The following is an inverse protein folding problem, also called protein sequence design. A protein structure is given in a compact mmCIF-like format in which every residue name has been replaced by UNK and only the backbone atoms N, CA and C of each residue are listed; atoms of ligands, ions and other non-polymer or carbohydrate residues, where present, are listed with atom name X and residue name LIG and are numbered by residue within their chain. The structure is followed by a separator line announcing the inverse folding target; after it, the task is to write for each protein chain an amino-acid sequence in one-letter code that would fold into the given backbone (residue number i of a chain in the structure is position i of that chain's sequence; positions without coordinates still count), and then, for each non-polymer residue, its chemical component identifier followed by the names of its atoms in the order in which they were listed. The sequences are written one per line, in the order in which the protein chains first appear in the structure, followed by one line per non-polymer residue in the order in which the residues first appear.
data_IF_293915455181
#
_entry.id   IF_293915455181
#
_cell.length_a   1.000
_cell.length_b   1.000
_cell.length_c   1.000
_cell.angle_alpha   90.00
_cell.angle_beta   90.00
_cell.angle_gamma   90.00
#
_symmetry.space_group_name_H-M   'P 1'
#
loop_
_entity.id
_entity.type
_entity.pdbx_description
1 polymer ?
#
# COMPACT_ATOMS: atom_id res chain seq x y z
N UNK A 1 -15.87 -3.73 -1.16
CA UNK A 1 -16.25 -4.59 -2.06
C UNK A 1 -16.14 -5.50 -2.74
N UNK A 2 -14.64 -5.19 -3.62
CA UNK A 2 -13.86 -6.06 -4.52
C UNK A 2 -13.35 -7.45 -3.82
N UNK A 3 -12.82 -7.29 -2.22
CA UNK A 3 -11.80 -8.47 -1.39
C UNK A 3 -13.30 -9.16 -1.45
N UNK A 4 -14.70 -8.51 -0.42
CA UNK A 4 -15.64 -10.03 -0.37
C UNK A 4 -16.13 -10.46 -1.81
N UNK A 5 -16.12 -10.31 -2.84
CA UNK A 5 -16.59 -10.76 -4.01
C UNK A 5 -15.33 -11.65 -4.47
N UNK A 6 -14.04 -11.48 -4.24
CA UNK A 6 -13.47 -12.37 -4.10
C UNK A 6 -13.16 -13.73 -3.48
N UNK A 7 -13.64 -13.89 -2.28
CA UNK A 7 -13.36 -14.38 -1.32
C UNK A 7 -14.94 -15.76 -1.91
N UNK A 8 -16.08 -14.88 -2.33
CA UNK A 8 -16.82 -15.83 -2.84
C UNK A 8 -16.81 -16.75 -4.01
N UNK A 9 -16.04 -16.62 -4.73
CA UNK A 9 -15.17 -16.37 -6.11
C UNK A 9 -14.26 -17.95 -5.58
N UNK A 10 -13.60 -17.81 -4.68
CA UNK A 10 -12.46 -18.61 -4.36
C UNK A 10 -13.33 -19.56 -3.48
N UNK A 11 -14.11 -19.45 -2.39
CA UNK A 11 -14.52 -20.77 -2.03
C UNK A 11 -15.35 -21.41 -2.79
N UNK A 12 -16.22 -20.66 -3.89
CA UNK A 12 -17.26 -21.45 -4.76
C UNK A 12 -16.11 -22.30 -5.44
N UNK A 13 -14.67 -22.21 -6.18
CA UNK A 13 -14.02 -23.08 -6.42
C UNK A 13 -13.28 -23.97 -6.22
N UNK A 14 -13.40 -24.17 -4.70
CA UNK A 14 -12.58 -24.70 -3.97
C UNK A 14 -14.06 -26.23 -3.80
N UNK A 15 -15.47 -25.55 -4.02
CA UNK A 15 -16.61 -26.31 -3.61
C UNK A 15 -16.62 -26.93 -4.76
N UNK A 16 -16.40 -26.67 -5.99
CA UNK A 16 -16.81 -27.27 -7.39
C UNK A 16 -15.10 -28.34 -7.35
N UNK A 17 -14.09 -27.95 -6.93
CA UNK A 17 -12.94 -29.09 -6.80
C UNK A 17 -13.65 -30.32 -5.83
N UNK A 18 -14.15 -30.23 -4.27
CA UNK A 18 -14.33 -31.10 -4.03
C UNK A 18 -15.50 -31.91 -4.58
N UNK A 19 -16.63 -31.27 -5.48
CA UNK A 19 -17.90 -32.05 -5.94
C UNK A 19 -17.36 -32.86 -7.08
N UNK A 20 -16.07 -32.15 -7.87
CA UNK A 20 -14.73 -33.17 -8.97
C UNK A 20 -14.82 -34.38 -8.39
N UNK A 21 -13.98 -33.51 -6.55
CA UNK A 21 -13.30 -35.04 -6.53
C UNK A 21 -13.84 -36.40 -6.12
N UNK A 22 -16.07 -35.65 -5.52
CA UNK A 22 -16.38 -36.85 -4.97
C UNK A 22 -17.14 -37.64 -6.35
N UNK A 23 -17.23 -36.70 -7.88
CA UNK A 23 -17.82 -37.06 -8.59
C UNK A 23 -16.99 -36.78 -10.24
N UNK A 24 -16.06 -38.11 -10.21
CA UNK A 24 -15.06 -37.48 -11.52
C UNK A 24 -15.86 -37.84 -12.67
N UNK A 25 -15.92 -37.01 -13.71
CA UNK A 25 -16.32 -36.88 -15.12
C UNK A 25 -17.40 -36.61 -14.95
N UNK A 26 -18.01 -35.11 -14.05
CA UNK A 26 -19.01 -34.59 -14.32
C UNK A 26 -18.80 -33.28 -15.30
N UNK A 27 -19.01 -32.95 -16.54
CA UNK A 27 -18.88 -32.20 -17.27
C UNK A 27 -19.55 -30.89 -16.66
N UNK A 28 -20.58 -30.33 -16.20
CA UNK A 28 -21.16 -29.21 -15.50
C UNK A 28 -20.26 -28.86 -14.56
N UNK A 29 -20.10 -29.65 -13.40
CA UNK A 29 -18.72 -29.12 -12.56
C UNK A 29 -17.22 -28.60 -13.27
N UNK A 30 -16.91 -29.36 -14.31
CA UNK A 30 -15.76 -29.13 -14.72
C UNK A 30 -16.01 -27.29 -15.40
N UNK A 31 -16.95 -27.20 -16.22
CA UNK A 31 -17.37 -25.86 -16.64
C UNK A 31 -17.80 -25.12 -15.82
N UNK A 32 -18.34 -25.23 -14.63
CA UNK A 32 -18.61 -24.18 -13.64
C UNK A 32 -17.41 -23.82 -13.13
N UNK A 33 -16.32 -24.92 -12.39
CA UNK A 33 -14.88 -24.38 -12.24
C UNK A 33 -14.02 -23.66 -13.43
N UNK A 34 -13.85 -24.03 -14.47
CA UNK A 34 -13.42 -23.20 -15.48
C UNK A 34 -13.99 -21.71 -15.52
N UNK A 35 -15.36 -21.52 -15.43
CA UNK A 35 -15.79 -19.77 -15.32
C UNK A 35 -15.85 -19.48 -13.91
N UNK A 36 -15.78 -20.17 -13.13
CA UNK A 36 -15.43 -19.59 -11.66
C UNK A 36 -14.28 -19.21 -11.47
N UNK A 37 -13.32 -19.54 -11.78
CA UNK A 37 -11.51 -19.72 -11.74
C UNK A 37 -11.81 -18.54 -12.94
N UNK A 38 -12.01 -18.24 -13.79
CA UNK A 38 -11.86 -16.90 -14.64
C UNK A 38 -12.48 -15.86 -14.06
N UNK A 39 -13.44 -15.34 -13.58
CA UNK A 39 -13.88 -14.66 -13.03
C UNK A 39 -13.20 -13.99 -11.64
N UNK A 40 -12.55 -14.87 -10.78
CA UNK A 40 -11.93 -14.85 -9.60
C UNK A 40 -10.31 -14.37 -10.20
N UNK A 41 -9.55 -15.09 -11.70
CA UNK A 41 -8.24 -14.24 -12.28
C UNK A 41 -8.83 -12.63 -12.61
N UNK A 42 -9.86 -13.05 -13.47
CA UNK A 42 -9.95 -11.48 -13.86
C UNK A 42 -10.15 -10.72 -12.73
N UNK A 43 -10.70 -10.59 -11.84
CA UNK A 43 -11.46 -10.05 -10.41
C UNK A 43 -10.11 -9.35 -10.00
N UNK A 44 -9.05 -11.01 -9.78
CA UNK A 44 -8.05 -10.52 -8.91
C UNK A 44 -6.88 -9.68 -9.70
N UNK A 45 -6.94 -9.80 -11.07
CA UNK A 45 -5.99 -8.96 -12.03
C UNK A 45 -6.22 -7.65 -11.93
N UNK A 46 -7.58 -7.54 -11.61
CA UNK A 46 -8.74 -5.94 -11.40
C UNK A 46 -7.97 -5.18 -10.18
N UNK A 47 -8.31 -6.37 -9.19
CA UNK A 47 -7.95 -5.34 -7.64
C UNK A 47 -6.31 -5.34 -6.91
N UNK A 48 -5.24 -6.49 -8.28
CA UNK A 48 -3.73 -6.09 -7.86
C UNK A 48 -3.11 -4.95 -8.78
N UNK A 49 -4.00 -4.76 -9.71
CA UNK A 49 -3.76 -3.32 -10.52
C UNK A 49 -4.11 -2.05 -9.90
N UNK A 50 -5.76 -1.90 -8.99
CA UNK A 50 -5.60 -0.98 -8.23
C UNK A 50 -5.03 -0.97 -7.01
N UNK A 51 -4.33 -1.55 -6.74
CA UNK A 51 -3.62 -1.60 -5.13
C UNK A 51 -1.59 -1.43 -5.80
N UNK A 52 -1.72 -1.60 -6.96
CA UNK A 52 -0.81 -1.00 -7.97
C UNK A 52 -0.60 0.24 -8.38
N UNK A 53 -1.39 1.15 -8.67
CA UNK A 53 -2.31 1.99 -9.19
C UNK A 53 -1.63 3.28 -7.74
N UNK A 54 -2.24 2.56 -6.73
CA UNK A 54 -2.31 3.29 -5.10
C UNK A 54 -1.18 3.47 -4.94
N UNK A 55 -0.18 2.85 -4.88
CA UNK A 55 1.76 2.78 -4.71
C UNK A 55 2.81 3.85 -5.30
N UNK A 56 2.03 4.52 -6.67
CA UNK A 56 2.60 5.05 -7.85
C UNK A 56 2.45 6.23 -7.54
N UNK A 57 3.24 7.09 -7.18
CA UNK A 57 3.40 8.49 -7.19
C UNK A 57 3.29 9.17 -8.49
N UNK A 58 1.94 9.64 -9.15
CA UNK A 58 1.90 10.85 -10.12
C UNK A 58 2.39 11.49 -10.85
N UNK A 59 2.84 12.73 -9.11
CA UNK A 59 3.14 13.70 -9.40
C UNK A 59 4.08 13.83 -8.55
N UNK A 60 5.69 15.05 -8.63
CA UNK A 60 6.70 15.51 -7.47
C UNK A 60 6.56 17.06 -7.47
N UNK A 61 6.97 17.80 -6.56
CA UNK A 61 7.42 18.77 -6.52
C UNK A 61 8.57 19.21 -5.75
N UNK A 62 9.44 20.24 -5.59
CA UNK A 62 10.02 20.73 -4.53
C UNK A 62 9.72 22.16 -3.77
N UNK A 63 9.76 22.25 -2.67
CA UNK A 63 9.35 22.70 -1.77
C UNK A 63 10.78 23.38 -0.84
N UNK A 64 11.89 24.12 -1.45
CA UNK A 64 12.64 24.52 -1.38
C UNK A 64 13.04 25.17 0.20
N UNK A 65 11.86 25.95 1.15
CA UNK A 65 11.76 25.94 2.36
C UNK A 65 11.27 24.98 3.54
N UNK A 66 10.83 23.89 2.64
CA UNK A 66 10.42 22.66 3.21
C UNK A 66 11.20 21.92 3.69
N UNK A 67 12.49 21.65 2.58
CA UNK A 67 13.70 21.29 2.16
C UNK A 67 14.81 21.45 3.32
N UNK A 68 14.46 22.39 4.01
CA UNK A 68 15.32 22.57 5.57
C UNK A 68 14.45 21.75 6.87
N UNK A 69 13.79 20.75 6.62
CA UNK A 69 13.20 19.93 7.86
C UNK A 69 14.29 19.34 7.56
N UNK A 70 14.43 18.26 8.74
CA UNK A 70 15.39 17.75 9.02
C UNK A 70 14.60 15.86 9.15
N UNK A 71 15.18 15.16 8.83
CA UNK A 71 14.53 13.62 9.04
C UNK A 71 14.59 13.44 10.53
N UNK A 72 13.61 12.33 10.87
CA UNK A 72 13.82 11.32 12.37
C UNK A 72 12.43 10.70 12.22
N UNK A 73 12.18 9.61 12.79
CA UNK A 73 11.72 8.39 12.67
C UNK A 73 10.81 8.93 13.79
N UNK A 74 11.10 9.98 14.81
CA UNK A 74 10.44 9.89 16.14
C UNK A 74 9.54 11.84 15.16
N UNK A 75 9.15 12.12 14.75
CA UNK A 75 8.31 12.97 13.65
C UNK A 75 7.51 13.80 15.08
N UNK A 76 8.07 15.23 14.80
CA UNK A 76 7.28 16.35 15.67
C UNK A 76 6.41 17.22 15.25
N UNK A 77 6.26 17.03 13.78
CA UNK A 77 5.22 17.17 12.69
C UNK A 77 4.48 16.83 11.29
N UNK A 78 3.59 17.33 11.01
CA UNK A 78 2.77 16.09 9.94
C UNK A 78 3.39 16.92 8.64
N UNK A 79 3.01 16.57 7.43
CA UNK A 79 2.78 17.22 6.09
C UNK A 79 2.00 16.60 5.45
N UNK A 80 1.60 17.46 4.66
CA UNK A 80 -0.07 16.97 3.62
C UNK A 80 0.23 17.75 2.24
N UNK A 81 -0.17 17.55 1.19
CA UNK A 81 0.13 18.48 0.02
C UNK A 81 -1.51 18.83 -0.37
N UNK A 82 -1.97 19.70 -0.89
CA UNK A 82 -3.17 20.12 -1.99
C UNK A 82 -2.97 20.71 -3.12
N UNK A 83 -2.78 19.90 -4.15
CA UNK A 83 -2.29 20.60 -5.24
C UNK A 83 -0.79 20.69 -5.46
N UNK A 84 -0.04 22.17 -5.31
CA UNK A 84 0.72 22.57 -5.39
C UNK A 84 1.48 22.89 -4.23
N UNK A 85 0.13 22.83 -3.33
CA UNK A 85 0.56 23.70 -1.89
C UNK A 85 1.01 22.73 -1.00
N UNK A 86 1.99 22.64 -0.18
CA UNK A 86 2.92 22.06 0.92
C UNK A 86 2.36 22.92 2.08
N UNK A 87 1.52 21.61 2.82
CA UNK A 87 1.66 21.94 4.47
C UNK A 87 2.62 21.24 5.37
N UNK A 88 3.08 22.25 6.29
CA UNK A 88 3.37 21.50 7.58
C UNK A 88 3.30 21.85 8.52
N UNK A 89 2.83 21.17 9.41
CA UNK A 89 1.60 21.19 10.84
C UNK A 89 2.52 20.67 12.11
N UNK A 90 2.34 21.58 13.04
CA UNK A 90 2.78 21.04 14.53
C UNK A 90 1.42 19.67 14.61
N UNK A 91 2.85 18.44 14.83
CA UNK A 91 1.88 17.33 15.50
C UNK A 91 1.50 17.55 17.03
N UNK A 92 2.35 17.84 17.86
CA UNK A 92 2.30 18.77 19.21
C UNK A 92 3.01 20.15 19.78
N UNK A 93 2.34 20.42 20.58
CA UNK A 93 3.22 21.43 21.05
C UNK A 93 4.85 21.47 21.34
N UNK A 94 5.43 22.82 21.16
CA UNK A 94 6.91 23.12 20.67
C UNK A 94 7.01 23.89 21.29
N UNK A 95 8.24 23.60 22.18
CA UNK A 95 9.13 24.76 22.89
C UNK A 95 9.82 25.92 21.63
N UNK A 96 9.79 27.19 22.12
CA UNK A 96 10.62 27.95 21.27
C UNK A 96 11.93 27.21 20.97
N UNK A 97 12.48 27.35 19.76
CA UNK A 97 13.88 26.47 18.68
C UNK A 97 13.89 25.16 19.04
N UNK A 98 12.75 24.74 18.71
CA UNK A 98 12.60 23.22 18.86
C UNK A 98 12.54 23.03 17.12
N UNK A 99 13.65 21.85 17.03
CA UNK A 99 14.02 21.73 16.06
C UNK A 99 12.67 21.11 15.11
N UNK A 100 12.48 21.31 13.55
CA UNK A 100 11.15 20.44 12.97
C UNK A 100 11.60 19.24 12.17
N UNK A 101 11.26 18.19 12.67
CA UNK A 101 11.46 17.14 12.25
C UNK A 101 10.33 16.38 11.26
N UNK A 102 10.52 15.57 10.52
CA UNK A 102 9.45 14.57 9.77
C UNK A 102 10.10 13.53 9.19
N UNK A 103 9.35 12.44 9.07
CA UNK A 103 10.05 10.83 8.94
C UNK A 103 10.22 11.17 6.83
N UNK A 104 11.22 11.08 6.33
CA UNK A 104 11.47 11.51 4.85
C UNK A 104 10.97 9.76 4.31
N UNK A 105 11.00 8.84 4.83
CA UNK A 105 10.37 7.65 4.50
C UNK A 105 8.89 7.21 5.12
N UNK A 106 8.46 6.74 4.39
CA UNK A 106 7.42 5.89 4.91
C UNK A 106 7.48 4.78 5.56
N UNK A 107 7.39 4.70 7.25
CA UNK A 107 7.43 4.05 8.14
C UNK A 107 6.68 2.63 8.15
N UNK A 108 6.53 1.40 7.34
CA UNK A 108 5.66 0.58 7.18
C UNK A 108 5.89 -0.34 8.74
N UNK A 109 4.74 -0.77 9.21
CA UNK A 109 5.44 -1.15 10.15
C UNK A 109 6.13 -2.72 10.47
N UNK A 110 6.73 -3.24 9.47
CA UNK A 110 7.41 -4.11 8.96
C UNK A 110 8.95 -3.86 8.41
N UNK A 111 9.25 -2.58 8.11
CA UNK A 111 10.62 -1.68 8.03
C UNK A 111 11.33 -2.45 9.10
N UNK A 112 13.19 -2.91 8.86
CA UNK A 112 13.71 -2.95 10.37
C UNK A 112 14.43 -1.59 10.54
N UNK A 113 14.92 -1.21 11.49
CA UNK A 113 15.65 -0.32 11.71
C UNK A 113 16.56 -0.41 11.03
N UNK A 114 17.52 -1.72 10.58
CA UNK A 114 18.75 -1.38 9.96
C UNK A 114 18.69 -1.41 8.28
N UNK A 115 17.48 -1.49 7.96
CA UNK A 115 16.57 -0.99 5.89
C UNK A 115 16.10 0.04 6.25
N UNK A 116 15.89 0.31 6.67
CA UNK A 116 15.75 2.07 6.75
C UNK A 116 16.87 2.86 7.03
N UNK A 117 18.21 2.44 8.09
CA UNK A 117 19.31 2.89 8.31
C UNK A 117 20.09 2.87 6.93
N UNK A 118 19.77 1.80 5.84
CA UNK A 118 20.47 1.36 4.52
C UNK A 118 20.14 2.32 3.62
N UNK A 119 18.91 2.61 3.60
CA UNK A 119 17.76 3.43 2.68
C UNK A 119 18.34 4.79 2.70
N UNK A 120 18.71 5.69 3.84
CA UNK A 120 18.86 6.72 4.39
C UNK A 120 20.25 7.18 4.08
N UNK A 121 21.17 6.17 3.83
CA UNK A 121 22.48 6.09 4.15
C UNK A 121 23.31 7.23 3.09
N UNK A 122 22.89 7.35 1.99
CA UNK A 122 23.04 8.24 1.02
C UNK A 122 22.80 10.18 1.26
N UNK A 123 22.21 10.15 2.50
CA UNK A 123 21.70 11.39 3.08
C UNK A 123 22.34 11.57 4.59
N UNK A 124 23.19 12.65 3.86
CA UNK A 124 24.17 13.59 5.20
C UNK A 124 22.96 14.70 5.70
N UNK A 125 23.26 15.13 6.84
CA UNK A 125 22.29 16.05 7.46
C UNK A 125 23.22 17.23 7.23
N UNK A 126 22.72 18.63 7.07
CA UNK A 126 22.98 19.38 6.54
C UNK A 126 23.47 20.28 7.89
#
# INVERSE_FOLDING_TARGET
MAYYALEQFSLCAERLQQALALNPGNKDTEKDLERTTRKYMQGKLFYDQQQQEETSYTTCGIWATASFVNCSCLRNRHRSCIGDMLIVRAGRDLGASTELVFSYVLLEETLRYKETQKSLSYWEPI
#
